data_IF_101363429657
#
_entry.id   IF_101363429657
#
_cell.length_a   1.000
_cell.length_b   1.000
_cell.length_c   1.000
_cell.angle_alpha   90.00
_cell.angle_beta   90.00
_cell.angle_gamma   90.00
#
_symmetry.space_group_name_H-M   'P 1'
#
loop_
_entity.id
_entity.type
_entity.pdbx_description
1 polymer ?
#
# COMPACT_ATOMS: atom_id res chain seq x y z
N UNK A 1 42.75 4.05 -15.40
CA UNK A 1 41.84 4.98 -14.69
C UNK A 1 40.48 4.53 -14.14
N UNK A 2 39.90 4.99 -13.08
CA UNK A 2 38.93 4.20 -12.47
C UNK A 2 38.16 5.09 -12.83
N UNK A 3 36.44 5.84 -13.49
CA UNK A 3 35.89 6.34 -13.88
C UNK A 3 35.38 6.80 -12.03
N UNK A 4 35.23 8.35 -12.31
CA UNK A 4 34.68 8.32 -10.80
C UNK A 4 33.75 8.89 -11.01
N UNK A 5 32.33 7.39 -10.64
CA UNK A 5 30.66 8.00 -10.64
C UNK A 5 30.03 9.11 -9.73
N UNK A 6 29.79 9.93 -10.45
CA UNK A 6 28.50 10.72 -9.46
C UNK A 6 28.09 10.38 -8.59
N UNK A 7 27.68 10.91 -7.79
CA UNK A 7 26.90 10.37 -6.43
C UNK A 7 25.58 10.94 -7.11
N UNK A 8 24.77 9.89 -6.97
CA UNK A 8 23.19 10.22 -6.80
C UNK A 8 22.39 10.17 -5.46
N UNK A 9 22.14 11.24 -5.10
CA UNK A 9 21.15 11.01 -3.74
C UNK A 9 19.73 11.28 -4.38
N UNK A 10 18.84 10.43 -3.08
CA UNK A 10 17.57 10.65 -3.36
C UNK A 10 17.45 10.73 -1.51
N UNK A 11 16.24 12.06 -1.80
CA UNK A 11 16.31 12.96 -0.19
C UNK A 11 14.67 12.86 0.15
N UNK A 12 14.98 11.69 0.96
CA UNK A 12 13.26 12.10 1.44
C UNK A 12 12.72 12.83 2.95
N UNK A 13 11.82 13.75 2.98
CA UNK A 13 11.75 14.59 3.85
C UNK A 13 10.17 14.17 4.07
N UNK A 14 10.57 13.47 5.49
CA UNK A 14 9.48 12.80 6.07
C UNK A 14 8.50 13.56 6.46
N UNK A 15 6.96 13.28 6.29
CA UNK A 15 6.02 14.10 6.69
C UNK A 15 5.48 15.31 5.95
N UNK A 16 6.38 15.45 4.65
CA UNK A 16 6.46 16.70 4.03
C UNK A 16 5.48 16.82 2.48
N UNK A 17 4.22 17.11 2.64
CA UNK A 17 3.51 17.13 2.21
C UNK A 17 2.79 18.41 1.18
N UNK A 18 2.61 18.16 -0.43
CA UNK A 18 2.07 19.43 -0.71
C UNK A 18 0.19 19.40 0.00
N UNK A 19 0.07 20.70 -0.36
CA UNK A 19 -1.82 20.93 -0.11
C UNK A 19 -1.81 22.46 -0.49
N UNK A 20 -3.03 22.65 -1.22
CA UNK A 20 -3.59 23.94 -1.39
C UNK A 20 -4.06 24.99 -0.54
N UNK A 21 -4.51 24.28 0.56
CA UNK A 21 -4.71 25.10 1.75
C UNK A 21 -3.83 25.51 2.56
N UNK A 22 -3.61 26.99 2.69
CA UNK A 22 -2.80 27.82 3.68
C UNK A 22 -3.26 27.48 4.52
N UNK A 23 -4.36 27.04 5.42
CA UNK A 23 -5.20 26.66 6.91
C UNK A 23 -3.73 25.72 7.61
N UNK A 24 -3.30 26.29 8.51
CA UNK A 24 -2.31 25.02 9.03
C UNK A 24 -1.34 24.67 8.68
N UNK A 25 -0.50 25.44 7.45
CA UNK A 25 -0.06 24.72 6.91
C UNK A 25 1.51 25.05 7.26
N UNK A 26 2.19 24.32 7.81
CA UNK A 26 3.63 24.44 8.31
C UNK A 26 4.22 24.80 6.92
N UNK A 27 4.27 23.54 6.03
CA UNK A 27 5.22 23.55 5.01
C UNK A 27 5.11 25.20 4.25
N UNK A 28 3.75 25.29 4.05
CA UNK A 28 3.97 26.88 3.48
C UNK A 28 4.00 27.58 4.03
N UNK A 29 3.74 27.58 5.35
CA UNK A 29 4.37 29.13 6.05
C UNK A 29 5.64 29.67 6.61
N UNK A 30 6.47 28.34 6.15
CA UNK A 30 7.91 28.18 6.58
C UNK A 30 8.73 28.42 5.77
N UNK A 31 10.21 29.57 5.84
CA UNK A 31 10.87 29.60 5.18
C UNK A 31 11.40 28.81 4.76
N UNK A 32 11.40 28.29 2.98
CA UNK A 32 12.31 27.32 2.30
C UNK A 32 13.27 26.98 1.57
N UNK A 33 13.87 28.28 1.66
CA UNK A 33 14.78 28.91 0.40
C UNK A 33 15.41 28.10 -0.59
N UNK A 34 15.42 26.90 0.25
CA UNK A 34 16.50 25.92 -0.69
C UNK A 34 15.39 24.91 -1.71
N UNK A 35 14.16 24.77 -0.70
CA UNK A 35 13.18 24.09 -1.71
C UNK A 35 12.45 24.65 -2.76
N UNK A 36 12.22 25.99 -2.07
CA UNK A 36 11.65 27.00 -3.24
C UNK A 36 12.40 27.00 -4.36
N UNK A 37 13.86 27.38 -4.10
CA UNK A 37 14.98 27.55 -5.45
C UNK A 37 14.79 26.46 -6.29
N UNK A 38 14.77 25.17 -5.52
CA UNK A 38 14.73 24.13 -6.30
C UNK A 38 13.53 23.90 -7.09
N UNK A 39 12.16 24.05 -6.80
CA UNK A 39 10.87 24.12 -7.15
C UNK A 39 10.69 24.91 -8.45
N UNK A 40 11.56 26.32 -8.43
CA UNK A 40 11.11 27.15 -9.43
C UNK A 40 12.23 26.98 -10.47
N UNK A 41 13.40 26.03 -10.03
CA UNK A 41 14.27 26.08 -11.12
C UNK A 41 15.14 24.65 -11.64
N UNK A 42 14.22 23.62 -11.01
CA UNK A 42 14.54 22.58 -11.58
C UNK A 42 13.09 21.70 -11.86
N UNK A 43 13.27 20.56 -12.65
CA UNK A 43 12.00 19.93 -12.88
C UNK A 43 11.22 19.17 -11.83
N UNK A 44 9.82 19.43 -11.40
CA UNK A 44 8.99 18.84 -10.50
C UNK A 44 7.47 18.13 -10.56
N UNK A 45 7.27 17.23 -9.93
CA UNK A 45 6.12 16.64 -10.01
C UNK A 45 5.79 16.42 -8.57
N UNK A 46 4.16 15.90 -8.72
CA UNK A 46 3.35 15.28 -7.21
C UNK A 46 3.20 13.65 -7.69
N UNK A 47 3.10 12.95 -6.71
CA UNK A 47 3.12 11.62 -6.72
C UNK A 47 2.39 11.74 -5.30
N UNK A 48 1.28 10.34 -5.76
CA UNK A 48 0.87 10.20 -4.68
C UNK A 48 1.22 8.94 -3.88
N UNK A 49 1.31 9.67 -2.19
CA UNK A 49 1.95 8.51 -1.26
C UNK A 49 1.05 8.14 -0.53
N UNK A 50 -0.38 7.81 -0.66
CA UNK A 50 -1.04 7.31 0.01
C UNK A 50 -2.43 6.55 -0.78
N UNK A 51 -3.49 6.02 0.18
CA UNK A 51 -4.13 4.38 -0.26
C UNK A 51 -4.05 3.83 -1.33
N UNK A 52 -4.84 3.59 -2.46
CA UNK A 52 -4.34 2.21 -3.31
C UNK A 52 -2.90 2.35 -4.05
N UNK A 53 -2.55 3.83 -4.39
CA UNK A 53 -1.14 4.42 -4.66
C UNK A 53 -0.22 3.65 -4.29
N UNK A 54 -0.33 3.37 -2.87
CA UNK A 54 0.92 3.00 -2.40
C UNK A 54 0.51 1.59 -1.29
N UNK A 55 -0.45 1.14 -1.42
CA UNK A 55 -0.84 -0.79 -1.42
C UNK A 55 -1.86 -0.62 0.04
N UNK A 56 -2.16 0.20 -0.17
CA UNK A 56 -3.45 1.23 1.39
C UNK A 56 -5.19 1.12 0.72
N UNK A 57 -5.80 0.57 1.55
CA UNK A 57 -7.04 0.41 1.32
C UNK A 57 -7.50 2.29 1.15
N UNK A 58 -8.59 2.59 0.14
CA UNK A 58 -8.71 3.52 -0.31
C UNK A 58 -9.07 4.29 0.95
N UNK A 59 -8.61 6.20 0.35
CA UNK A 59 -8.94 7.24 1.57
C UNK A 59 -7.98 6.90 3.01
N UNK A 60 -7.03 6.04 2.78
CA UNK A 60 -6.52 5.79 3.80
C UNK A 60 -5.00 6.43 4.06
N UNK A 61 -4.76 7.40 4.49
CA UNK A 61 -3.37 8.18 4.94
C UNK A 61 -2.23 7.07 4.67
N UNK A 62 -1.06 7.76 4.17
CA UNK A 62 0.01 7.05 4.35
C UNK A 62 0.82 7.66 5.33
N UNK A 63 2.08 6.60 5.12
CA UNK A 63 3.04 6.45 6.63
C UNK A 63 4.33 5.97 6.18
N UNK A 64 5.51 6.45 6.71
CA UNK A 64 6.63 6.21 6.49
C UNK A 64 7.16 4.88 6.56
N UNK A 65 6.76 3.86 7.15
CA UNK A 65 6.77 2.12 6.70
C UNK A 65 6.18 2.24 5.11
N UNK A 66 5.36 2.09 4.85
CA UNK A 66 4.72 1.97 3.95
C UNK A 66 5.04 3.10 2.46
N UNK A 67 5.43 3.95 2.57
CA UNK A 67 6.24 4.66 1.51
C UNK A 67 7.80 4.26 1.21
N UNK A 68 8.15 4.28 2.45
CA UNK A 68 9.94 3.68 2.24
C UNK A 68 9.56 2.35 1.90
N UNK A 69 9.04 1.23 1.98
CA UNK A 69 8.75 -0.27 1.26
C UNK A 69 8.39 0.04 0.25
N UNK A 70 7.61 0.80 -0.62
CA UNK A 70 7.34 1.06 -2.01
C UNK A 70 8.19 1.84 -2.92
N UNK A 71 8.49 3.00 -2.06
CA UNK A 71 10.18 3.46 -2.68
C UNK A 71 11.18 2.63 -3.24
N UNK A 72 11.44 1.89 -1.85
CA UNK A 72 12.64 1.17 -1.89
C UNK A 72 12.04 -0.14 -3.24
N UNK A 73 10.75 -0.52 -3.12
CA UNK A 73 10.46 -1.55 -4.11
C UNK A 73 10.59 -1.58 -5.85
N UNK A 74 10.31 -0.03 -5.70
CA UNK A 74 9.59 0.45 -7.20
C UNK A 74 8.37 -0.41 -7.38
N UNK A 75 7.64 -0.73 -7.08
CA UNK A 75 6.00 -1.30 -6.80
C UNK A 75 5.46 -0.81 -5.74
N UNK A 76 3.79 -1.09 -6.57
CA UNK A 76 3.01 -1.29 -5.20
C UNK A 76 2.98 -2.49 -4.13
N UNK A 77 3.09 -2.18 -2.50
CA UNK A 77 3.28 -3.43 -2.21
C UNK A 77 2.33 -3.32 -0.96
N UNK A 78 0.61 -4.50 -1.70
CA UNK A 78 -0.31 -4.37 -1.43
C UNK A 78 -0.37 -5.09 0.06
N UNK A 79 -0.99 -4.49 1.03
CA UNK A 79 -0.87 -4.84 2.49
C UNK A 79 -1.88 -6.15 2.49
N UNK A 80 -1.40 -6.81 3.53
CA UNK A 80 -2.63 -8.23 3.55
C UNK A 80 -3.82 -7.95 3.46
N UNK A 81 -4.36 -7.16 3.92
CA UNK A 81 -6.18 -6.59 3.78
C UNK A 81 -6.67 -6.29 2.14
N UNK A 82 -5.94 -5.30 1.92
CA UNK A 82 -5.97 -4.79 0.32
C UNK A 82 -5.58 -6.01 -0.78
N UNK A 83 -4.67 -6.46 -0.46
CA UNK A 83 -4.38 -7.68 -1.20
C UNK A 83 -5.40 -9.17 -1.20
N UNK A 84 -5.78 -9.10 -0.38
CA UNK A 84 -6.95 -10.46 -0.10
C UNK A 84 -8.31 -9.57 -0.80
N UNK A 85 -8.38 -8.64 -0.75
CA UNK A 85 -9.47 -7.71 -0.72
C UNK A 85 -9.52 -8.02 -2.66
N UNK A 86 -8.25 -7.51 -3.44
CA UNK A 86 -7.72 -7.34 -4.90
C UNK A 86 -7.92 -8.44 -5.05
N UNK A 87 -7.41 -10.15 -4.64
CA UNK A 87 -7.50 -10.94 -5.19
C UNK A 87 -9.01 -11.68 -5.38
N UNK A 88 -9.81 -11.20 -4.08
CA UNK A 88 -11.52 -11.39 -4.15
C UNK A 88 -12.00 -10.73 -5.04
N UNK A 89 -11.86 -9.09 -5.68
CA UNK A 89 -12.38 -9.10 -6.90
C UNK A 89 -11.67 -8.97 -8.41
N UNK A 90 -10.67 -9.36 -8.11
CA UNK A 90 -9.96 -9.99 -9.51
C UNK A 90 -10.26 -11.22 -10.07
N UNK A 91 -11.06 -12.40 -8.84
CA UNK A 91 -11.45 -13.47 -8.59
C UNK A 91 -10.13 -14.83 -8.76
N UNK A 92 -8.88 -13.83 -8.48
CA UNK A 92 -7.93 -14.69 -8.05
C UNK A 92 -7.95 -15.67 -6.77
N UNK A 93 -8.89 -15.32 -5.65
CA UNK A 93 -8.74 -15.35 -4.71
C UNK A 93 -9.69 -17.14 -4.40
N UNK A 94 -10.70 -17.14 -5.65
CA UNK A 94 -11.68 -18.69 -5.92
C UNK A 94 -10.41 -20.07 -6.73
N UNK A 95 -9.20 -19.44 -6.98
CA UNK A 95 -8.33 -20.19 -8.00
C UNK A 95 -7.41 -20.74 -7.11
N UNK A 96 -7.21 -19.54 -5.52
CA UNK A 96 -5.96 -20.27 -5.18
C UNK A 96 -5.87 -21.41 -4.25
N UNK A 97 -4.23 -22.06 -5.05
CA UNK A 97 -4.30 -23.32 -4.97
C UNK A 97 -3.72 -24.07 -3.84
N UNK A 98 -3.82 -22.92 -2.68
CA UNK A 98 -3.73 -23.50 -1.35
C UNK A 98 -5.14 -23.81 -1.07
N UNK A 99 -6.28 -23.18 -1.29
CA UNK A 99 -7.56 -23.73 -0.75
C UNK A 99 -8.02 -24.44 -1.63
N UNK A 100 -8.06 -24.46 -3.21
CA UNK A 100 -8.09 -25.53 -3.78
C UNK A 100 -7.85 -26.80 -3.22
N UNK A 101 -6.88 -26.98 -3.40
CA UNK A 101 -6.48 -28.17 -3.27
C UNK A 101 -6.35 -28.92 -1.81
N UNK A 102 -6.78 -27.96 -0.66
CA UNK A 102 -7.47 -28.27 0.51
C UNK A 102 -8.58 -28.98 0.54
N UNK A 103 -10.13 -27.89 -0.37
CA UNK A 103 -11.50 -28.22 -0.18
C UNK A 103 -11.16 -29.59 -1.04
N UNK A 104 -10.37 -30.07 -2.15
CA UNK A 104 -10.47 -31.26 -3.23
C UNK A 104 -10.49 -32.29 -1.95
N UNK A 105 -9.31 -32.53 -1.16
CA UNK A 105 -8.65 -33.06 -0.69
C UNK A 105 -10.32 -33.54 0.51
N UNK A 106 -10.98 -32.62 0.95
CA UNK A 106 -12.05 -32.51 2.17
C UNK A 106 -13.09 -33.22 1.41
N UNK A 107 -13.47 -33.23 0.08
CA UNK A 107 -14.67 -33.58 -1.13
C UNK A 107 -14.47 -35.02 -1.44
N UNK A 108 -12.96 -35.45 -1.72
CA UNK A 108 -12.53 -36.82 -2.15
C UNK A 108 -13.22 -37.72 -1.15
N UNK A 109 -12.29 -37.05 0.36
CA UNK A 109 -12.81 -37.64 1.39
C UNK A 109 -13.64 -38.12 2.45
N UNK A 110 -14.83 -37.00 1.74
CA UNK A 110 -16.49 -36.67 2.31
C UNK A 110 -15.97 -36.47 3.95
N UNK A 111 -15.00 -35.57 4.21
CA UNK A 111 -14.78 -35.03 5.10
C UNK A 111 -15.37 -33.32 4.89
N UNK A 112 -15.64 -32.30 6.52
CA UNK A 112 -16.02 -31.21 6.62
C UNK A 112 -14.81 -29.72 6.85
N UNK A 113 -15.13 -28.98 5.98
CA UNK A 113 -14.37 -28.03 5.85
C UNK A 113 -14.90 -26.96 7.10
N UNK A 114 -13.75 -26.53 7.98
CA UNK A 114 -14.13 -25.29 8.63
C UNK A 114 -13.55 -23.72 8.71
N UNK A 115 -14.33 -22.95 8.62
CA UNK A 115 -13.82 -21.65 8.14
C UNK A 115 -13.83 -21.02 9.90
N UNK A 116 -12.78 -20.34 10.12
CA UNK A 116 -12.53 -19.91 11.66
C UNK A 116 -11.60 -18.80 11.31
N UNK A 117 -12.74 -17.49 11.73
CA UNK A 117 -11.93 -15.79 12.02
C UNK A 117 -12.86 -15.24 12.66
N UNK A 118 -12.35 -13.98 13.38
CA UNK A 118 -12.88 -12.84 13.82
C UNK A 118 -14.17 -11.99 12.98
N UNK A 119 -15.08 -12.28 13.26
CA UNK A 119 -16.04 -11.71 12.52
C UNK A 119 -16.97 -10.48 12.58
N UNK A 120 -16.75 -9.56 11.72
CA UNK A 120 -16.63 -8.24 12.03
C UNK A 120 -15.78 -7.26 10.80
N UNK A 121 -16.49 -5.93 10.28
CA UNK A 121 -15.94 -5.36 9.57
C UNK A 121 -14.86 -4.54 9.99
N UNK A 122 -14.08 -4.97 10.96
CA UNK A 122 -12.80 -4.11 11.82
C UNK A 122 -11.86 -4.05 10.98
N UNK A 123 -11.57 -5.05 9.98
CA UNK A 123 -9.87 -5.15 8.60
C UNK A 123 -8.96 -4.48 9.23
N UNK A 124 -8.81 -4.96 11.05
CA UNK A 124 -7.15 -4.72 11.24
C UNK A 124 -6.89 -6.72 11.89
N UNK A 125 -7.82 -7.99 11.91
CA UNK A 125 -7.59 -8.96 11.82
C UNK A 125 -8.01 -9.55 10.98
N UNK A 126 -8.87 -9.27 10.37
CA UNK A 126 -10.57 -10.29 9.75
C UNK A 126 -10.95 -9.45 8.91
N UNK A 127 -11.96 -9.55 7.91
CA UNK A 127 -13.24 -9.21 7.70
C UNK A 127 -14.51 -9.45 7.27
N UNK A 128 -15.59 -9.79 7.64
CA UNK A 128 -16.65 -11.07 7.56
C UNK A 128 -16.65 -10.66 6.06
N UNK A 129 -16.60 -10.25 4.91
CA UNK A 129 -16.76 -10.13 3.60
C UNK A 129 -15.49 -11.45 2.90
N UNK A 130 -13.66 -11.50 4.03
CA UNK A 130 -13.16 -12.32 2.88
C UNK A 130 -14.00 -13.78 3.94
N UNK A 131 -14.45 -14.28 4.58
CA UNK A 131 -15.36 -15.11 5.13
C UNK A 131 -16.57 -15.63 4.44
N UNK A 132 -17.05 -14.69 3.97
CA UNK A 132 -18.49 -14.77 3.05
C UNK A 132 -17.78 -15.18 1.32
N UNK A 133 -16.66 -14.68 1.39
CA UNK A 133 -16.07 -15.07 -0.25
C UNK A 133 -16.00 -16.72 0.29
N UNK A 134 -15.22 -17.48 1.19
CA UNK A 134 -14.95 -18.79 1.10
C UNK A 134 -16.32 -19.37 1.54
N UNK A 135 -17.06 -19.10 1.56
CA UNK A 135 -18.55 -19.78 1.50
C UNK A 135 -19.26 -20.06 0.24
#
# INVERSE_FOLDING_TARGET
>A
MSEQKKPLVLLVLDGYGHSDSKESNAVQAAKTPVMDHLRNHCPTTLIATSGLAVGLPEGQMGNSEVGHMTLGAGRVIYQSFTRINKAIADGDFFTNPAYSRAIDKAVSGKHRIHILGLLSQGGVHSHEDHINAMV
#
